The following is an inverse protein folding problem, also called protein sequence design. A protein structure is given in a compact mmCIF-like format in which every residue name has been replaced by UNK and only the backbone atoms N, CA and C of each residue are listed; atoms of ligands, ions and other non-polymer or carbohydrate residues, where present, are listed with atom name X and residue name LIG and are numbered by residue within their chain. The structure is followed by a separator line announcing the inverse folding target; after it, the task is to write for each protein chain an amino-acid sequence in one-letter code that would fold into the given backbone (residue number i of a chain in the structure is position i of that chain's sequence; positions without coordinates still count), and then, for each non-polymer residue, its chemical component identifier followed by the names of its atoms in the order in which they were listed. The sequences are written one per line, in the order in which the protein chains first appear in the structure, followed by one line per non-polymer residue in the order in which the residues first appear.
data_IF_560491310066
#
_entry.id   IF_560491310066
#
_cell.length_a   1.000
_cell.length_b   1.000
_cell.length_c   1.000
_cell.angle_alpha   90.00
_cell.angle_beta   90.00
_cell.angle_gamma   90.00
#
_symmetry.space_group_name_H-M   'P 1'
#
loop_
_entity.id
_entity.type
_entity.pdbx_description
1 polymer ?
#
# COMPACT_ATOMS: atom_id res chain seq x y z
N UNK A 1 -28.92 4.62 3.85
CA UNK A 1 -27.57 3.99 4.69
C UNK A 1 -26.67 4.27 3.99
N UNK A 2 -25.88 4.31 5.15
CA UNK A 2 -24.14 4.58 5.11
C UNK A 2 -23.37 2.90 5.39
N UNK A 3 -22.14 3.13 4.60
CA UNK A 3 -21.03 2.17 4.96
C UNK A 3 -19.98 3.19 4.84
N UNK A 4 -19.11 2.57 5.45
CA UNK A 4 -17.22 2.82 6.22
C UNK A 4 -16.36 1.93 5.99
N UNK A 5 -15.55 2.32 5.26
CA UNK A 5 -13.84 1.96 4.49
C UNK A 5 -12.95 2.25 5.87
N UNK A 6 -11.99 1.96 6.30
CA UNK A 6 -11.32 1.99 6.97
C UNK A 6 -9.84 1.43 6.44
N UNK A 7 -8.88 2.24 5.75
CA UNK A 7 -7.48 1.13 5.49
C UNK A 7 -6.31 2.05 6.91
N UNK A 8 -5.79 0.64 7.49
CA UNK A 8 -4.75 1.03 8.40
C UNK A 8 -3.93 0.96 7.80
N UNK A 9 -2.40 1.81 7.84
CA UNK A 9 -0.90 1.21 7.81
C UNK A 9 -0.14 1.48 8.06
N UNK A 10 1.15 1.73 7.79
CA UNK A 10 2.42 1.45 8.82
C UNK A 10 2.90 3.23 8.35
N UNK A 11 1.92 4.12 8.08
CA UNK A 11 2.47 5.64 7.54
C UNK A 11 1.03 6.05 8.10
N UNK A 12 -0.44 6.15 7.87
CA UNK A 12 -1.20 7.26 7.53
C UNK A 12 -2.24 5.61 8.30
N UNK A 13 -3.55 6.43 8.36
CA UNK A 13 -4.79 5.66 8.45
C UNK A 13 -5.79 6.29 8.00
N UNK A 14 -6.70 6.28 6.49
CA UNK A 14 -7.62 6.76 6.13
C UNK A 14 -9.01 6.25 6.16
N UNK A 15 -9.86 7.18 6.24
CA UNK A 15 -11.59 6.75 6.65
C UNK A 15 -11.97 7.25 5.52
N UNK A 16 -13.02 6.35 5.16
CA UNK A 16 -14.22 6.87 3.99
C UNK A 16 -15.44 6.99 4.42
N UNK A 17 -16.53 7.41 4.28
CA UNK A 17 -17.71 6.92 3.87
C UNK A 17 -18.36 7.21 2.69
N UNK A 18 -19.25 6.00 2.40
CA UNK A 18 -19.99 5.79 1.07
C UNK A 18 -21.69 5.75 1.05
N UNK A 19 -22.43 6.33 0.58
CA UNK A 19 -23.69 6.26 0.55
C UNK A 19 -24.04 5.37 -0.32
N UNK A 20 -25.90 4.67 -0.17
CA UNK A 20 -26.03 3.98 -0.96
C UNK A 20 -25.73 4.04 -2.66
N UNK A 21 -25.83 5.25 -3.14
CA UNK A 21 -25.53 5.61 -5.08
C UNK A 21 -23.81 5.37 -5.04
N UNK A 22 -23.19 4.65 -3.79
CA UNK A 22 -21.82 4.48 -3.89
C UNK A 22 -21.17 6.06 -3.85
N UNK A 23 -21.59 7.21 -3.89
CA UNK A 23 -20.63 8.57 -3.76
C UNK A 23 -20.20 8.42 -2.27
N UNK A 24 -18.95 8.86 -2.30
CA UNK A 24 -18.01 9.34 -1.16
C UNK A 24 -18.58 10.49 -0.65
N UNK A 25 -19.26 10.63 0.65
CA UNK A 25 -19.58 11.38 1.23
C UNK A 25 -19.02 12.21 2.36
N UNK A 26 -18.05 11.47 2.83
CA UNK A 26 -17.15 11.87 3.80
C UNK A 26 -15.65 11.26 3.88
N UNK A 27 -14.32 12.13 4.11
CA UNK A 27 -12.75 11.37 4.20
C UNK A 27 -12.14 11.55 5.46
N UNK A 28 -11.48 10.71 6.29
CA UNK A 28 -10.78 11.22 7.59
C UNK A 28 -9.22 10.86 7.18
N UNK A 29 -8.26 11.39 7.85
CA UNK A 29 -7.02 10.66 8.19
C UNK A 29 -6.28 10.58 9.16
N UNK A 30 -5.65 9.85 9.69
CA UNK A 30 -4.65 10.14 11.13
C UNK A 30 -3.65 9.28 10.99
N UNK A 31 -3.14 9.18 11.84
CA UNK A 31 -1.54 8.74 11.81
C UNK A 31 -1.36 6.82 11.69
N UNK A 32 -0.27 6.24 11.90
CA UNK A 32 -0.59 4.43 11.75
C UNK A 32 -0.98 4.32 12.00
N UNK A 33 -1.82 3.17 12.40
CA UNK A 33 -2.55 1.71 12.78
C UNK A 33 -1.92 0.80 13.11
N UNK A 34 -0.55 -0.03 12.57
CA UNK A 34 0.40 -0.78 12.08
C UNK A 34 1.40 -0.70 13.50
N UNK A 35 0.52 -1.91 14.33
CA UNK A 35 1.24 -2.10 15.19
C UNK A 35 2.62 -2.71 15.56
N UNK A 36 3.33 -3.03 13.73
CA UNK A 36 4.98 -3.40 13.94
C UNK A 36 5.76 -1.99 13.55
N UNK A 37 4.85 -1.00 13.70
CA UNK A 37 5.31 0.38 13.28
C UNK A 37 5.33 1.65 14.26
N UNK A 38 4.10 1.22 15.08
CA UNK A 38 3.70 2.51 16.32
C UNK A 38 3.13 1.64 17.59
N UNK A 39 3.36 1.89 19.16
CA UNK A 39 3.06 1.48 19.91
C UNK A 39 1.24 1.20 19.74
N UNK A 40 0.86 0.86 20.40
CA UNK A 40 -0.83 0.15 21.07
C UNK A 40 -1.67 1.87 20.83
N UNK A 41 -0.95 2.50 22.02
CA UNK A 41 -1.48 4.18 22.24
C UNK A 41 -1.56 4.90 20.77
N UNK A 42 -1.00 5.05 20.49
CA UNK A 42 -0.54 6.17 19.02
C UNK A 42 -1.90 5.33 17.77
N UNK A 43 -1.64 3.91 18.16
CA UNK A 43 -2.95 3.47 17.17
C UNK A 43 -4.45 3.80 17.80
N UNK A 44 -4.53 3.80 18.92
CA UNK A 44 -5.81 4.16 19.13
C UNK A 44 -6.28 5.36 19.25
N UNK A 45 -5.28 5.98 19.53
CA UNK A 45 -5.47 7.27 18.85
C UNK A 45 -5.63 8.01 17.37
N UNK A 46 -5.06 7.44 16.55
CA UNK A 46 -5.37 7.39 14.91
C UNK A 46 -6.72 6.85 14.90
N UNK A 47 -7.06 5.61 15.27
CA UNK A 47 -7.88 5.53 15.14
C UNK A 47 -9.39 6.36 15.41
N UNK A 48 -9.39 6.80 16.66
CA UNK A 48 -9.90 7.78 17.07
C UNK A 48 -10.44 8.84 16.72
N UNK A 49 -9.21 9.50 16.38
CA UNK A 49 -9.25 10.69 15.46
C UNK A 49 -10.16 10.48 13.81
N UNK A 50 -9.40 9.30 13.53
CA UNK A 50 -10.35 9.26 12.26
C UNK A 50 -11.93 8.90 12.34
N UNK A 51 -12.51 8.65 13.21
CA UNK A 51 -13.89 7.98 13.84
C UNK A 51 -14.71 9.36 13.81
N UNK A 52 -13.57 10.31 14.97
CA UNK A 52 -14.29 11.73 15.72
C UNK A 52 -14.50 12.86 14.03
N UNK A 53 -13.49 12.31 12.83
CA UNK A 53 -13.62 13.30 12.04
C UNK A 53 -14.97 12.81 11.15
N UNK A 54 -14.57 11.49 11.04
CA UNK A 54 -16.02 10.85 10.03
C UNK A 54 -17.39 11.24 10.80
N UNK A 55 -17.47 10.85 11.66
CA UNK A 55 -18.99 11.21 12.66
C UNK A 55 -19.09 12.59 12.93
N UNK A 56 -18.58 13.44 12.56
CA UNK A 56 -18.50 14.80 12.56
C UNK A 56 -19.05 15.43 10.94
N UNK A 57 -19.56 14.44 10.51
CA UNK A 57 -19.65 14.83 8.73
C UNK A 57 -20.83 14.55 8.30
N UNK A 58 -20.99 12.87 9.01
CA UNK A 58 -22.53 12.15 8.63
C UNK A 58 -22.83 11.46 9.64
N UNK A 59 -24.57 11.43 9.32
CA UNK A 59 -25.75 10.93 10.56
C UNK A 59 -24.51 9.40 11.22
N UNK A 60 -24.05 8.66 11.92
CA UNK A 60 -23.05 7.68 12.42
C UNK A 60 -24.10 6.73 12.71
N UNK A 61 -25.67 7.08 13.18
CA UNK A 61 -26.40 6.34 13.18
C UNK A 61 -27.14 5.42 11.80
N UNK A 62 -26.90 6.38 10.70
CA UNK A 62 -26.72 5.49 9.88
C UNK A 62 -26.01 4.53 8.64
N UNK A 63 -25.10 4.31 9.45
CA UNK A 63 -23.92 3.17 9.30
C UNK A 63 -23.51 2.08 9.24
N UNK A 64 -23.98 1.16 8.55
CA UNK A 64 -24.41 -0.36 9.01
C UNK A 64 -23.72 -0.89 8.78
N UNK A 65 -22.21 -0.58 7.58
CA UNK A 65 -21.41 -1.56 7.76
C UNK A 65 -19.85 -1.03 7.49
N UNK A 66 -18.54 -1.69 8.31
CA UNK A 66 -17.70 -1.07 8.44
C UNK A 66 -16.64 -2.02 8.08
N UNK A 67 -16.17 -1.89 7.33
CA UNK A 67 -14.88 -2.81 6.33
C UNK A 67 -13.56 -2.08 7.08
N UNK A 68 -12.42 -3.08 7.49
CA UNK A 68 -11.21 -2.30 7.81
C UNK A 68 -10.09 -3.13 7.65
N UNK A 69 -9.11 -2.56 7.07
CA UNK A 69 -7.80 -3.27 7.29
C UNK A 69 -6.45 -2.50 8.29
N UNK A 70 -5.98 -3.78 8.85
CA UNK A 70 -4.54 -3.16 9.41
C UNK A 70 -5.20 -2.45 11.08
N UNK A 71 -6.66 -2.34 11.05
CA UNK A 71 -6.92 -2.14 12.25
C UNK A 71 -6.92 -3.22 13.47
N UNK A 72 -6.22 -3.12 14.52
CA UNK A 72 -5.76 -3.72 15.27
C UNK A 72 -7.11 -3.94 16.24
N UNK A 73 -7.61 -5.45 16.62
CA UNK A 73 -9.06 -5.96 16.86
C UNK A 73 -8.63 -5.95 18.54
N UNK A 74 -8.49 -4.94 19.03
CA UNK A 74 -8.29 -4.37 20.80
C UNK A 74 -9.55 -4.38 21.17
N UNK A 75 -9.97 -4.31 22.39
CA UNK A 75 -10.91 -3.95 23.50
C UNK A 75 -11.42 -2.66 23.02
N UNK A 76 -10.50 -2.11 23.49
CA UNK A 76 -10.56 -0.21 23.37
C UNK A 76 -10.72 0.34 22.42
N UNK A 77 -10.14 -0.23 20.90
CA UNK A 77 -9.91 0.18 19.42
C UNK A 77 -11.89 -0.61 18.99
N UNK A 78 -12.00 -1.49 19.49
CA UNK A 78 -13.23 -2.59 19.48
C UNK A 78 -14.56 -1.09 20.08
N UNK A 79 -14.07 -0.89 21.34
CA UNK A 79 -15.34 0.15 21.50
C UNK A 79 -15.21 1.51 21.39
N UNK A 80 -14.23 1.84 21.08
CA UNK A 80 -14.47 3.20 19.98
C UNK A 80 -15.13 2.77 18.93
N UNK A 81 -14.67 1.99 17.97
CA UNK A 81 -15.64 2.24 17.12
C UNK A 81 -16.95 1.68 17.00
N UNK A 82 -17.58 1.07 18.27
CA UNK A 82 -18.93 0.91 18.70
C UNK A 82 -19.49 1.83 19.02
N UNK A 83 -18.65 2.99 19.72
CA UNK A 83 -18.95 4.02 20.26
C UNK A 83 -19.46 5.69 19.11
N UNK A 84 -18.61 4.97 18.23
CA UNK A 84 -18.59 5.90 16.77
C UNK A 84 -19.92 5.51 16.24
N UNK A 85 -19.87 4.19 15.61
CA UNK A 85 -21.27 3.58 14.56
C UNK A 85 -21.58 2.52 15.58
N UNK A 86 -22.61 2.86 16.29
CA UNK A 86 -23.47 1.95 17.15
C UNK A 86 -23.69 0.93 16.37
N UNK A 87 -24.59 1.38 15.02
CA UNK A 87 -24.95 0.19 14.18
C UNK A 87 -24.25 -0.28 13.61
N UNK A 88 -23.23 -0.18 13.41
CA UNK A 88 -22.27 -1.09 12.21
C UNK A 88 -21.82 -2.70 12.36
N UNK A 89 -22.00 -3.04 11.53
CA UNK A 89 -21.23 -4.06 11.29
C UNK A 89 -19.75 -4.27 11.29
N UNK A 90 -18.78 -4.65 12.06
CA UNK A 90 -17.32 -4.41 11.46
C UNK A 90 -16.98 -5.40 11.26
N UNK A 91 -16.22 -5.17 10.23
CA UNK A 91 -15.33 -6.89 9.34
C UNK A 91 -14.03 -6.46 9.15
N UNK A 92 -13.13 -7.27 9.03
CA UNK A 92 -11.47 -6.91 8.67
C UNK A 92 -11.45 -7.91 7.59
N UNK A 93 -10.75 -6.83 6.51
CA UNK A 93 -10.07 -7.69 4.77
C UNK A 93 -9.02 -7.20 5.14
N UNK A 94 -8.49 -8.46 3.89
CA UNK A 94 -7.31 -8.40 3.45
C UNK A 94 -6.72 -7.18 2.16
N UNK A 95 -5.33 -6.05 2.94
CA UNK A 95 -5.37 -5.25 2.37
C UNK A 95 -4.90 -5.46 0.50
N UNK A 96 -5.08 -6.14 -0.08
CA UNK A 96 -4.64 -6.66 -1.21
C UNK A 96 -6.35 -7.23 -1.54
N UNK A 97 -7.49 -7.16 -1.04
CA UNK A 97 -8.67 -7.15 -1.44
C UNK A 97 -9.41 -5.83 -1.79
N UNK A 98 -8.74 -4.91 -0.71
CA UNK A 98 -8.82 -3.12 -0.57
C UNK A 98 -9.05 -3.03 -1.79
N UNK A 99 -7.05 -3.21 -1.99
CA UNK A 99 -6.24 -3.00 -3.61
C UNK A 99 -7.11 -3.41 -4.75
N UNK A 100 -8.08 -4.73 -4.91
CA UNK A 100 -8.61 -4.81 -5.69
C UNK A 100 -9.93 -4.33 -6.33
N UNK A 101 -10.37 -4.07 -4.47
CA UNK A 101 -11.70 -3.18 -4.62
C UNK A 101 -11.52 -1.88 -5.37
N UNK A 102 -10.48 -1.18 -5.01
CA UNK A 102 -10.07 0.53 -5.26
C UNK A 102 -10.58 0.17 -6.89
N UNK A 103 -9.69 -1.35 -7.69
CA UNK A 103 -9.66 -0.63 -9.02
C UNK A 103 -10.69 -1.50 -9.39
N UNK A 104 -12.02 -1.33 -8.90
CA UNK A 104 -13.54 -2.27 -9.64
C UNK A 104 -13.50 -3.61 -9.12
N UNK A 105 -12.60 -4.67 -8.41
CA UNK A 105 -12.61 -5.86 -8.86
C UNK A 105 -13.42 -6.06 -7.19
N UNK A 106 -14.65 -6.44 -7.22
CA UNK A 106 -15.51 -6.57 -5.61
C UNK A 106 -15.37 -8.32 -5.68
N UNK A 107 -15.36 -9.00 -6.64
CA UNK A 107 -14.97 -10.47 -6.18
C UNK A 107 -13.77 -10.55 -5.73
N UNK A 108 -13.91 -11.93 -5.46
CA UNK A 108 -12.12 -12.79 -4.76
C UNK A 108 -11.46 -13.38 -6.40
N UNK A 109 -11.48 -12.24 -7.35
CA UNK A 109 -10.70 -12.89 -8.79
C UNK A 109 -10.09 -12.03 -8.90
N UNK A 110 -8.41 -12.28 -9.64
CA UNK A 110 -7.00 -11.49 -9.77
C UNK A 110 -5.90 -11.53 -9.05
N UNK A 111 -5.66 -10.31 -9.28
CA UNK A 111 -3.96 -10.35 -8.23
C UNK A 111 -3.65 -8.86 -7.77
N UNK A 112 -3.73 -8.77 -6.48
CA UNK A 112 -3.31 -7.26 -5.45
C UNK A 112 -1.95 -7.08 -5.52
N UNK A 113 -1.61 -5.85 -5.81
CA UNK A 113 0.40 -5.95 -5.57
C UNK A 113 -0.06 -4.56 -4.95
N UNK A 114 0.67 -5.02 -3.56
CA UNK A 114 0.66 -3.97 -2.92
C UNK A 114 2.42 -3.45 -2.61
N UNK A 115 3.04 -2.27 -2.87
CA UNK A 115 4.26 -1.42 -2.89
C UNK A 115 4.22 -0.25 -2.39
N UNK A 116 4.25 -0.02 -0.77
CA UNK A 116 4.55 0.91 -0.43
C UNK A 116 5.72 0.65 0.45
N UNK A 117 5.86 1.24 1.94
CA UNK A 117 6.68 0.69 2.73
C UNK A 117 7.35 -0.99 2.92
N UNK A 118 6.46 -1.60 2.79
CA UNK A 118 7.07 -2.92 2.35
C UNK A 118 6.31 -3.61 1.10
N UNK A 119 6.64 -4.57 0.46
CA UNK A 119 6.21 -5.15 -0.59
C UNK A 119 5.17 -6.92 -0.43
N UNK A 120 4.05 -7.06 -1.34
CA UNK A 120 3.58 -8.08 -0.95
C UNK A 120 2.88 -7.94 -2.18
N UNK A 121 2.23 -9.54 -2.99
CA UNK A 121 1.43 -9.77 -4.01
C UNK A 121 0.52 -10.70 -3.55
N UNK A 122 -0.91 -10.71 -3.43
CA UNK A 122 -2.05 -11.77 -3.13
C UNK A 122 -2.90 -11.77 -4.44
N UNK A 123 -2.85 -13.17 -4.84
CA UNK A 123 -3.80 -13.31 -5.57
C UNK A 123 -5.23 -14.24 -5.32
N UNK A 124 -6.05 -14.00 -5.78
CA UNK A 124 -7.55 -14.93 -5.46
C UNK A 124 -8.05 -15.34 -6.79
N UNK A 125 -8.53 -16.74 -7.15
CA UNK A 125 -9.66 -17.17 -7.66
C UNK A 125 -10.62 -18.32 -7.23
N UNK A 126 -11.56 -17.37 -6.54
CA UNK A 126 -12.49 -17.43 -5.64
C UNK A 126 -12.30 -17.74 -4.18
N UNK A 127 -13.07 -17.20 -3.07
CA UNK A 127 -12.75 -17.41 -2.19
C UNK A 127 -12.04 -18.31 -1.20
N UNK A 128 -11.69 -19.23 -1.66
CA UNK A 128 -11.45 -20.25 -0.83
C UNK A 128 -10.26 -20.69 -1.63
N UNK A 129 -9.32 -20.43 -2.70
CA UNK A 129 -8.15 -20.62 -3.26
C UNK A 129 -7.54 -19.09 -3.96
N UNK A 130 -6.37 -19.00 -2.75
CA UNK A 130 -5.67 -17.42 -3.12
C UNK A 130 -4.33 -18.15 -2.78
N UNK A 131 -3.24 -17.28 -3.27
CA UNK A 131 -1.98 -17.32 -3.24
C UNK A 131 -1.42 -16.06 -2.56
N UNK A 132 0.22 -15.88 -1.42
CA UNK A 132 0.62 -14.87 -1.00
C UNK A 132 2.21 -15.24 -1.75
N UNK A 133 2.47 -14.16 -2.33
CA UNK A 133 3.99 -13.86 -2.85
C UNK A 133 4.70 -12.92 -1.72
N UNK A 134 5.50 -12.67 -1.41
CA UNK A 134 6.16 -11.87 -0.45
C UNK A 134 6.02 -11.29 0.88
N UNK A 135 6.01 -10.06 1.50
CA UNK A 135 5.75 -9.78 2.91
C UNK A 135 6.37 -10.28 3.73
N UNK A 136 7.87 -10.71 3.74
CA UNK A 136 8.05 -11.11 5.08
C UNK A 136 9.27 -10.24 5.68
N UNK A 137 9.07 -8.72 4.92
CA UNK A 137 9.65 -7.67 5.81
C UNK A 137 10.98 -7.49 5.04
N UNK A 138 11.48 -5.75 5.46
CA UNK A 138 12.78 -5.71 4.61
C UNK A 138 14.05 -6.37 4.72
N UNK A 139 14.14 -7.31 5.57
CA UNK A 139 15.55 -8.20 5.94
C UNK A 139 15.30 -9.63 4.83
N UNK A 140 14.32 -9.99 4.97
CA UNK A 140 13.41 -11.12 4.02
C UNK A 140 13.16 -11.42 2.95
N UNK A 141 12.54 -9.87 2.55
CA UNK A 141 11.50 -10.16 1.65
C UNK A 141 11.58 -8.48 1.39
N UNK A 142 10.15 -8.16 0.88
CA UNK A 142 9.75 -7.01 0.38
C UNK A 142 11.03 -6.13 -0.23
N UNK A 143 11.10 -6.97 -1.59
CA UNK A 143 11.57 -6.33 -3.19
C UNK A 143 10.49 -5.70 -3.79
N UNK A 144 11.78 -4.27 -3.92
CA UNK A 144 10.41 -3.55 -5.08
C UNK A 144 9.74 -2.87 -4.15
N UNK A 145 9.70 -2.57 -2.62
CA UNK A 145 9.14 -1.51 -1.49
C UNK A 145 10.08 -0.37 -1.95
N UNK A 146 9.29 0.40 -1.66
CA UNK A 146 9.92 1.87 -1.01
C UNK A 146 11.16 2.18 -0.16
N UNK A 147 11.04 0.91 0.99
CA UNK A 147 12.49 0.49 1.85
C UNK A 147 13.31 -0.13 0.68
N UNK A 148 13.04 -1.24 -0.24
CA UNK A 148 14.22 -1.48 -0.94
C UNK A 148 15.01 -0.65 -2.16
N UNK A 149 14.10 0.24 -2.45
CA UNK A 149 14.66 1.11 -3.51
C UNK A 149 15.43 2.39 -2.76
N UNK A 150 15.01 2.65 -1.83
CA UNK A 150 15.79 3.29 -0.84
C UNK A 150 17.23 2.81 -0.07
N UNK A 151 17.13 1.31 0.21
CA UNK A 151 18.16 0.68 0.66
C UNK A 151 19.18 0.74 -0.68
N UNK A 152 18.86 0.45 -2.39
CA UNK A 152 19.27 0.43 -3.35
C UNK A 152 19.99 1.69 -3.64
N UNK A 153 19.26 2.75 -3.43
CA UNK A 153 20.02 3.82 -3.50
C UNK A 153 20.99 4.42 -2.75
N UNK A 154 20.85 4.23 -1.51
CA UNK A 154 21.89 4.38 -0.58
C UNK A 154 23.09 3.45 -0.51
N UNK A 155 23.09 2.47 -1.04
CA UNK A 155 24.08 1.22 -1.69
C UNK A 155 24.59 2.41 -3.03
N UNK A 156 24.57 2.84 -3.78
CA UNK A 156 24.68 3.15 -5.16
C UNK A 156 25.71 4.30 -4.52
N UNK A 157 24.87 5.62 -3.77
CA UNK A 157 25.58 6.20 -3.24
C UNK A 157 27.14 6.25 -2.99
N UNK A 158 26.93 4.95 -1.78
CA UNK A 158 28.07 4.67 -1.31
C UNK A 158 29.16 3.79 -2.31
N UNK A 159 28.59 3.43 -3.02
CA UNK A 159 29.50 2.79 -4.08
C UNK A 159 30.31 3.56 -4.72
N UNK A 160 29.28 4.70 -5.68
CA UNK A 160 29.91 6.18 -6.16
C UNK A 160 31.31 6.91 -5.75
N UNK A 161 30.48 6.91 -4.00
CA UNK A 161 31.76 7.46 -3.50
C UNK A 161 32.84 6.93 -2.84
N UNK A 162 32.95 5.47 -2.76
CA UNK A 162 34.40 4.93 -3.25
C UNK A 162 35.16 4.36 -4.43
N UNK A 163 34.39 5.05 -5.29
CA UNK A 163 34.71 4.75 -6.76
C UNK A 163 34.71 3.71 -7.53
N UNK A 164 33.68 3.02 -6.92
CA UNK A 164 33.03 1.46 -7.54
C UNK A 164 31.62 1.78 -8.05
N UNK A 165 31.12 2.57 -7.72
CA UNK A 165 30.07 2.75 -8.63
C UNK A 165 29.98 4.11 -9.62
N UNK A 166 29.06 4.30 -10.21
CA UNK A 166 28.39 5.27 -10.99
C UNK A 166 28.50 6.26 -10.62
N UNK A 167 29.06 7.55 -10.85
CA UNK A 167 28.31 9.09 -10.04
C UNK A 167 26.50 9.08 -10.58
N UNK A 168 26.04 9.84 -9.17
CA UNK A 168 24.78 9.90 -9.38
C UNK A 168 23.66 11.09 -8.52
N UNK A 169 23.23 11.62 -8.65
CA UNK A 169 22.03 12.83 -8.61
C UNK A 169 22.06 12.55 -7.07
N UNK A 170 21.53 10.87 -6.79
CA UNK A 170 21.40 10.08 -5.77
C UNK A 170 22.09 10.52 -4.10
N UNK A 171 23.23 11.11 -3.80
CA UNK A 171 24.07 11.83 -3.56
C UNK A 171 23.51 12.95 -2.81
N UNK A 172 23.29 13.83 -3.73
CA UNK A 172 22.40 15.46 -2.97
C UNK A 172 21.49 15.67 -2.52
N UNK A 173 20.38 14.44 -3.17
CA UNK A 173 18.80 14.05 -2.98
C UNK A 173 19.03 13.56 -1.00
N UNK A 174 20.36 12.44 -0.81
CA UNK A 174 19.97 11.95 0.22
C UNK A 174 21.12 12.90 1.18
N UNK A 175 22.14 13.23 0.77
CA UNK A 175 22.55 15.00 1.39
C UNK A 175 20.89 15.60 1.94
N UNK A 176 20.09 16.21 1.60
CA UNK A 176 19.32 17.30 1.23
C UNK A 176 18.38 16.50 2.50
N UNK A 177 18.03 15.04 1.94
CA UNK A 177 16.81 14.39 2.66
C UNK A 177 16.92 13.96 3.81
N UNK A 178 18.47 13.57 4.31
CA UNK A 178 18.68 12.99 5.68
C UNK A 178 19.03 14.23 6.95
N UNK A 179 19.16 15.75 5.67
CA UNK A 179 20.04 16.91 6.63
C UNK A 179 21.60 16.55 6.83
N UNK A 180 22.48 16.07 6.04
CA UNK A 180 24.19 15.44 6.58
C UNK A 180 24.68 16.32 6.11
N UNK A 181 25.69 16.94 6.45
CA UNK A 181 26.89 17.88 6.29
C UNK A 181 27.67 16.96 5.64
N UNK A 182 28.08 15.91 6.23
CA UNK A 182 28.88 14.62 5.36
C UNK A 182 28.12 13.24 5.08
N UNK A 183 28.59 12.76 4.18
CA UNK A 183 28.09 11.47 3.41
C UNK A 183 28.63 10.63 4.58
N UNK A 184 29.23 10.22 4.96
CA UNK A 184 29.59 9.09 6.30
C UNK A 184 28.46 9.09 7.66
N UNK A 185 27.94 10.18 7.99
CA UNK A 185 26.65 10.59 8.89
C UNK A 185 25.72 9.77 8.65
N UNK A 186 25.12 9.44 7.71
CA UNK A 186 24.27 8.36 7.07
C UNK A 186 24.47 7.05 7.90
N UNK A 187 25.76 6.78 8.04
CA UNK A 187 25.86 5.54 8.69
C UNK A 187 25.46 5.60 10.29
N UNK A 188 25.61 6.87 10.58
CA UNK A 188 25.27 6.65 12.36
C UNK A 188 23.35 7.36 12.01
N UNK A 189 23.13 7.58 11.48
CA UNK A 189 21.33 7.25 11.17
C UNK A 189 20.78 6.52 10.90
N UNK A 190 21.54 5.59 10.07
CA UNK A 190 21.12 4.18 10.15
C UNK A 190 20.99 3.15 11.05
N UNK A 191 22.36 3.03 11.44
CA UNK A 191 22.59 1.99 12.43
C UNK A 191 22.75 2.19 14.07
N UNK A 192 22.93 3.70 14.69
CA UNK A 192 23.10 4.27 15.99
C UNK A 192 21.65 5.11 16.25
N UNK A 193 21.10 5.44 15.39
CA UNK A 193 19.71 6.48 15.66
C UNK A 193 18.78 6.32 15.52
N UNK A 194 18.72 4.92 14.63
CA UNK A 194 17.69 3.66 14.68
C UNK A 194 16.70 4.16 13.80
N UNK A 195 16.73 4.40 12.42
CA UNK A 195 16.28 5.59 11.83
C UNK A 195 14.98 4.44 11.36
N UNK A 196 13.70 5.18 11.63
CA UNK A 196 12.47 4.82 11.46
C UNK A 196 11.97 4.11 10.26
N UNK A 197 11.72 2.98 9.67
CA UNK A 197 11.74 2.32 8.66
C UNK A 197 10.78 3.25 7.60
N UNK A 198 9.60 4.23 8.06
CA UNK A 198 8.90 4.93 7.17
C UNK A 198 9.90 6.20 6.73
N UNK A 199 10.84 6.72 7.25
CA UNK A 199 11.41 7.66 7.12
C UNK A 199 12.60 7.25 6.35
N UNK A 200 13.15 6.29 6.48
CA UNK A 200 14.19 5.23 5.21
C UNK A 200 12.98 4.98 4.23
N UNK A 201 11.64 4.41 3.93
CA UNK A 201 10.78 4.74 2.53
C UNK A 201 10.66 5.36 2.24
N UNK A 202 10.36 7.09 2.87
CA UNK A 202 10.17 8.21 1.83
C UNK A 202 11.54 8.02 1.23
N UNK A 203 12.55 8.21 1.51
CA UNK A 203 13.47 8.73 0.62
C UNK A 203 13.58 8.19 -1.19
N UNK A 204 12.72 6.96 -1.48
CA UNK A 204 11.95 6.34 -2.81
C UNK A 204 11.57 7.62 -3.26
N UNK A 205 10.61 8.31 -2.60
CA UNK A 205 10.30 9.59 -3.32
C UNK A 205 11.62 10.22 -4.28
N UNK A 206 12.81 10.39 -3.38
CA UNK A 206 13.60 11.53 -3.80
C UNK A 206 14.54 10.67 -4.76
N UNK A 207 14.35 9.12 -5.46
CA UNK A 207 15.12 8.31 -6.06
C UNK A 207 14.18 8.70 -7.55
N UNK A 208 12.63 8.50 -6.82
CA UNK A 208 11.86 9.27 -8.29
C UNK A 208 12.85 10.40 -9.15
N UNK A 209 11.90 11.39 -8.56
CA UNK A 209 12.93 12.72 -8.45
C UNK A 209 14.16 12.48 -9.39
N UNK A 210 15.19 11.43 -8.63
CA UNK A 210 16.20 11.99 -9.72
C UNK A 210 16.43 10.61 -11.11
N UNK A 211 15.55 10.08 -10.80
CA UNK A 211 15.33 9.51 -12.26
C UNK A 211 14.52 10.34 -13.29
N UNK A 212 13.64 11.09 -13.13
CA UNK A 212 13.22 12.21 -13.73
C UNK A 212 14.04 13.33 -14.10
N UNK A 213 14.98 13.85 -13.79
CA UNK A 213 16.23 14.39 -13.95
C UNK A 213 17.29 13.59 -14.19
N UNK A 214 17.06 12.39 -15.19
CA UNK A 214 18.13 11.52 -16.28
C UNK A 214 19.13 11.01 -15.38
N UNK A 215 19.23 10.98 -13.79
CA UNK A 215 19.94 10.18 -13.19
C UNK A 215 19.32 8.37 -13.46
N UNK A 216 20.54 7.91 -14.33
CA UNK A 216 20.79 6.28 -15.26
C UNK A 216 20.61 5.51 -13.96
N UNK A 217 21.33 5.80 -12.88
CA UNK A 217 21.17 4.67 -11.46
C UNK A 217 20.40 4.79 -10.90
N UNK A 218 19.18 5.59 -10.51
CA UNK A 218 18.19 6.07 -10.16
C UNK A 218 17.01 5.10 -10.94
N UNK A 219 16.90 5.39 -12.00
CA UNK A 219 16.12 4.98 -12.97
C UNK A 219 16.11 3.21 -13.49
N UNK A 220 17.69 2.95 -12.88
CA UNK A 220 17.51 1.46 -13.16
C UNK A 220 17.07 0.76 -11.82
N UNK A 221 17.62 1.33 -10.64
CA UNK A 221 16.51 1.26 -9.60
C UNK A 221 15.31 0.72 -9.44
N UNK A 222 13.92 1.31 -9.84
CA UNK A 222 13.09 1.63 -10.10
C UNK A 222 12.58 0.43 -10.92
N UNK A 223 13.27 0.73 -12.05
CA UNK A 223 12.88 -0.54 -13.30
C UNK A 223 13.14 -1.86 -12.80
N UNK A 224 14.25 -2.34 -12.33
CA UNK A 224 14.75 -3.52 -11.06
C UNK A 224 13.71 -3.34 -10.42
N UNK A 225 12.68 -2.86 -9.67
CA UNK A 225 12.05 -2.66 -8.80
C UNK A 225 10.54 -3.75 -9.70
N UNK A 226 10.49 -2.31 -10.38
CA UNK A 226 9.18 -2.87 -10.88
C UNK A 226 9.08 -4.46 -11.89
N UNK A 227 10.49 -4.70 -12.23
CA UNK A 227 11.02 -6.54 -12.49
C UNK A 227 9.89 -7.43 -11.59
N UNK A 228 10.77 -7.38 -10.32
CA UNK A 228 10.74 -7.78 -9.10
C UNK A 228 9.63 -7.37 -8.53
N UNK A 229 8.56 -6.75 -8.60
CA UNK A 229 7.07 -6.83 -8.53
C UNK A 229 6.16 -7.68 -9.73
N UNK A 230 6.80 -7.52 -10.97
CA UNK A 230 6.19 -8.40 -12.12
C UNK A 230 6.58 -9.58 -12.33
N UNK A 231 8.04 -10.13 -11.41
CA UNK A 231 8.21 -11.56 -10.96
C UNK A 231 7.20 -12.29 -10.09
N UNK A 232 6.64 -11.85 -8.50
CA UNK A 232 6.18 -11.89 -8.02
C UNK A 232 4.55 -12.11 -8.13
N UNK A 233 4.22 -10.76 -9.47
CA UNK A 233 2.92 -11.48 -9.72
C UNK A 233 2.79 -12.77 -10.58
N UNK A 234 3.63 -13.13 -11.38
CA UNK A 234 3.93 -14.17 -12.30
C UNK A 234 4.21 -15.79 -11.82
N UNK A 235 4.69 -15.51 -10.45
CA UNK A 235 4.41 -16.65 -9.66
C UNK A 235 2.97 -17.02 -8.69
N UNK A 236 2.16 -15.74 -8.89
CA UNK A 236 0.71 -15.98 -8.15
C UNK A 236 0.53 -16.46 -9.31
N UNK A 237 0.59 -16.01 -10.68
CA UNK A 237 -0.39 -15.75 -11.75
C UNK A 237 -0.02 -17.70 -12.02
N UNK A 238 0.86 -18.13 -12.39
CA UNK A 238 1.33 -19.27 -12.50
C UNK A 238 0.68 -20.60 -11.75
N UNK A 239 0.09 -20.15 -10.52
CA UNK A 239 -0.93 -21.10 -9.26
C UNK A 239 -1.98 -20.42 -9.70
N UNK A 240 -2.51 -19.73 -10.24
CA UNK A 240 -3.95 -19.49 -10.10
C UNK A 240 -4.73 -19.61 -11.69
N UNK A 241 -3.85 -19.08 -13.13
CA UNK A 241 -4.61 -18.68 -14.10
C UNK A 241 -3.67 -19.56 -15.09
N UNK A 242 -4.19 -19.43 -16.59
CA UNK A 242 -3.37 -20.05 -17.09
C UNK A 242 -3.34 -18.75 -18.35
N UNK A 243 -2.44 -18.97 -19.35
CA UNK A 243 -1.79 -18.04 -20.12
C UNK A 243 -2.99 -16.99 -21.02
N UNK A 244 -4.29 -18.01 -21.23
CA UNK A 244 -5.25 -17.35 -22.19
C UNK A 244 -6.04 -16.97 -21.52
N UNK A 245 -5.95 -16.45 -20.29
CA UNK A 245 -7.15 -16.28 -19.10
C UNK A 245 -7.48 -14.82 -19.11
N UNK A 246 -8.12 -14.07 -18.88
CA UNK A 246 -8.58 -12.85 -18.63
C UNK A 246 -8.62 -12.09 -17.12
N UNK A 247 -7.33 -11.56 -16.82
CA UNK A 247 -7.35 -11.41 -15.01
C UNK A 247 -6.98 -10.08 -14.83
N UNK A 248 -7.59 -9.18 -13.39
CA UNK A 248 -7.33 -8.11 -13.41
C UNK A 248 -5.58 -8.28 -12.41
N UNK A 249 -4.81 -7.31 -12.51
CA UNK A 249 -3.65 -6.92 -11.16
C UNK A 249 -3.78 -5.79 -11.12
N UNK A 250 -4.17 -5.01 -10.38
CA UNK A 250 -4.32 -4.15 -9.14
C UNK A 250 -2.93 -3.74 -8.61
N UNK A 251 -2.80 -2.34 -8.65
CA UNK A 251 -1.75 -1.96 -8.18
C UNK A 251 -1.55 -1.01 -7.16
N UNK A 252 -1.48 -1.21 -5.97
CA UNK A 252 -1.52 -0.42 -4.53
C UNK A 252 -0.20 0.10 -4.30
N UNK A 253 -0.24 1.15 -3.95
CA UNK A 253 0.87 2.11 -2.71
C UNK A 253 1.52 2.85 -3.31
N UNK A 254 2.43 2.92 -2.30
CA UNK A 254 3.02 4.81 -2.95
C UNK A 254 4.33 4.51 -3.98
N UNK A 255 4.90 3.48 -4.03
CA UNK A 255 6.03 3.18 -4.77
C UNK A 255 5.42 3.37 -6.56
N UNK A 256 4.16 2.49 -7.02
CA UNK A 256 3.22 3.25 -7.99
C UNK A 256 3.20 4.43 -8.83
N UNK A 257 3.89 5.65 -7.58
CA UNK A 257 3.25 6.95 -7.98
C UNK A 257 4.73 7.22 -8.88
N UNK A 258 6.13 6.45 -8.57
CA UNK A 258 6.94 6.68 -9.73
C UNK A 258 6.47 6.66 -11.30
N UNK A 259 5.58 6.29 -11.42
CA UNK A 259 4.83 5.93 -12.67
C UNK A 259 5.42 4.74 -13.86
N UNK A 260 5.87 5.35 -14.74
CA UNK A 260 5.99 4.15 -15.98
C UNK A 260 7.30 3.95 -15.44
N UNK A 261 8.02 4.24 -14.85
CA UNK A 261 9.68 4.08 -14.39
C UNK A 261 9.80 2.64 -13.52
N UNK A 262 8.31 2.08 -12.60
CA UNK A 262 7.89 1.19 -12.31
C UNK A 262 7.28 0.07 -12.35
N UNK A 263 5.96 1.10 -13.50
CA UNK A 263 5.01 0.25 -14.17
C UNK A 263 4.97 -0.46 -15.46
N UNK A 264 6.03 0.32 -16.11
CA UNK A 264 6.66 -0.47 -17.59
C UNK A 264 6.85 -1.88 -17.41
N UNK A 265 8.12 -1.24 -16.65
CA UNK A 265 9.02 -3.23 -16.46
C UNK A 265 8.19 -4.31 -15.71
N UNK A 266 7.10 -3.90 -14.82
CA UNK A 266 5.82 -4.60 -14.43
C UNK A 266 5.18 -4.92 -15.64
N UNK A 267 4.57 -4.05 -16.01
CA UNK A 267 3.44 -4.33 -17.42
C UNK A 267 4.47 -5.31 -18.04
N UNK A 268 5.56 -4.90 -19.02
CA UNK A 268 6.25 -5.65 -20.05
C UNK A 268 6.26 -7.18 -19.83
N UNK A 269 6.96 -7.26 -18.02
CA UNK A 269 7.29 -8.58 -17.38
C UNK A 269 5.77 -9.77 -17.49
N UNK A 270 4.98 -9.14 -17.28
CA UNK A 270 3.63 -10.26 -16.81
C UNK A 270 2.66 -10.28 -18.24
N UNK A 271 2.83 -9.17 -19.08
CA UNK A 271 2.18 -9.50 -20.49
C UNK A 271 2.99 -10.37 -21.16
N UNK A 272 4.23 -10.31 -21.41
CA UNK A 272 5.40 -11.08 -21.80
C UNK A 272 4.44 -12.92 -21.71
N UNK A 273 4.19 -13.36 -20.70
CA UNK A 273 3.70 -14.66 -20.42
C UNK A 273 2.22 -14.68 -20.37
N UNK A 274 1.35 -13.91 -19.87
CA UNK A 274 -0.09 -13.22 -19.35
C UNK A 274 -0.10 -12.46 -20.57
N UNK A 275 -0.60 -12.52 -21.59
CA UNK A 275 -0.70 -11.67 -22.98
C UNK A 275 -2.28 -10.57 -22.36
N UNK A 276 -3.11 -11.24 -21.86
CA UNK A 276 -4.60 -11.06 -21.68
C UNK A 276 -5.03 -10.46 -20.25
N UNK A 277 -3.69 -10.33 -19.43
CA UNK A 277 -3.56 -9.48 -18.12
C UNK A 277 -3.82 -8.47 -18.14
N UNK A 278 -5.01 -7.12 -17.11
CA UNK A 278 -5.23 -6.26 -17.50
C UNK A 278 -4.58 -5.68 -15.75
N UNK A 279 -3.62 -4.69 -16.39
CA UNK A 279 -2.58 -4.14 -14.97
C UNK A 279 -3.85 -3.04 -14.96
N UNK A 280 -3.63 -2.80 -13.92
CA UNK A 280 -4.80 -1.50 -13.68
C UNK A 280 -4.21 -0.91 -12.16
N UNK A 281 -3.94 0.88 -12.18
CA UNK A 281 -3.93 1.37 -11.20
C UNK A 281 -5.11 1.99 -11.13
N UNK A 282 -5.50 2.23 -9.83
CA UNK A 282 -6.44 2.75 -9.22
C UNK A 282 -6.72 3.92 -8.90
N UNK A 283 -7.74 4.89 -9.42
CA UNK A 283 -7.87 6.08 -8.98
C UNK A 283 -8.70 6.28 -7.70
N UNK A 284 -8.74 5.52 -7.09
CA UNK A 284 -9.64 5.47 -6.10
C UNK A 284 -8.05 4.84 -4.83
N UNK A 285 -8.64 5.04 -3.90
CA UNK A 285 -7.76 4.64 -2.56
C UNK A 285 -8.39 3.45 -1.97
N UNK A 286 -7.67 2.69 -1.29
CA UNK A 286 -8.18 1.39 -0.49
C UNK A 286 -9.16 1.36 0.49
N UNK A 287 -8.79 2.61 1.10
CA UNK A 287 -10.46 2.82 1.78
C UNK A 287 -11.66 2.98 0.86
N UNK A 288 -11.86 3.59 0.18
CA UNK A 288 -13.18 3.27 -0.65
C UNK A 288 -12.93 2.11 -1.28
N UNK A 289 -11.95 1.53 -1.64
CA UNK A 289 -11.90 0.13 -2.15
C UNK A 289 -12.50 -0.62 -0.85
N UNK A 290 -12.58 -0.68 0.48
CA UNK A 290 -13.30 -1.29 1.67
C UNK A 290 -14.57 -0.81 1.72
N UNK A 291 -14.97 0.64 1.65
CA UNK A 291 -16.45 1.05 1.21
C UNK A 291 -16.76 0.64 0.40
N UNK A 292 -16.35 0.46 -1.36
CA UNK A 292 -16.72 -0.35 -2.20
C UNK A 292 -17.54 -1.94 -1.65
N UNK A 293 -16.68 -2.69 -0.58
CA UNK A 293 -17.10 -4.08 -0.45
C UNK A 293 -18.39 -3.77 0.92
N UNK A 294 -18.04 -3.02 1.69
CA UNK A 294 -18.94 -2.75 2.75
C UNK A 294 -20.23 -2.51 1.57
N UNK A 295 -20.32 -1.68 0.77
CA UNK A 295 -21.59 -1.24 -0.24
C UNK A 295 -21.78 -2.74 -0.66
N UNK A 296 -21.47 -3.41 -1.46
CA UNK A 296 -21.69 -4.03 -2.19
C UNK A 296 -22.36 -5.66 -1.06
N UNK A 297 -22.02 -5.75 0.27
CA UNK A 297 -22.49 -6.30 1.27
C UNK A 297 -23.90 -5.84 1.81
N UNK A 298 -24.10 -4.79 1.95
CA UNK A 298 -25.23 -4.22 2.11
C UNK A 298 -26.47 -4.65 0.92
N UNK A 299 -25.72 -4.25 -0.47
CA UNK A 299 -26.99 -4.66 -1.27
C UNK A 299 -27.18 -6.27 -1.54
N UNK A 300 -26.68 -7.33 -0.54
CA UNK A 300 -26.42 -8.75 -1.17
C UNK A 300 -27.07 -9.28 0.12
N UNK A 301 -28.19 -8.56 1.08
CA UNK A 301 -28.51 -8.46 2.13
C UNK A 301 -30.02 -9.11 1.16
N UNK A 302 -30.59 -10.19 1.61
CA UNK A 302 -32.04 -10.00 1.22
C UNK A 302 -33.07 -8.92 2.21
N UNK A 303 -33.58 -7.86 1.64
CA UNK A 303 -34.54 -7.00 1.69
C UNK A 303 -35.74 -7.72 2.62
N UNK A 304 -35.69 -8.10 4.00
CA UNK A 304 -36.85 -8.12 4.93
C UNK A 304 -38.03 -7.25 5.14
#
# INVERSE_FOLDING_TARGET
MLVVGIDGGGTKTEGVVMNEAGEVVARARSGSTNLNFVPVAECERSVAEVCAQLVATVDAQQVVWLYSTFIPDLSSIRAEIQWAFPNAQWYQEAEHRAVLAAGGVLEPYGIGVVAGTGSSTVGWRGAERHVSVGGWGMLLGDEGSATDIAVQALRAVARAADGRGEPTLLREEMMDYFGLQHLWEIMQRVYRDALPRHVLAGFAVRVSKAADAGDGVAQRILREAGETLGSDVLVVARKLFTPDETFPVVLGGGVFRAGEWVIAPLRQKVLAEYPKAKIVVPNASPAEGLARLALKALHSQPTW
#
